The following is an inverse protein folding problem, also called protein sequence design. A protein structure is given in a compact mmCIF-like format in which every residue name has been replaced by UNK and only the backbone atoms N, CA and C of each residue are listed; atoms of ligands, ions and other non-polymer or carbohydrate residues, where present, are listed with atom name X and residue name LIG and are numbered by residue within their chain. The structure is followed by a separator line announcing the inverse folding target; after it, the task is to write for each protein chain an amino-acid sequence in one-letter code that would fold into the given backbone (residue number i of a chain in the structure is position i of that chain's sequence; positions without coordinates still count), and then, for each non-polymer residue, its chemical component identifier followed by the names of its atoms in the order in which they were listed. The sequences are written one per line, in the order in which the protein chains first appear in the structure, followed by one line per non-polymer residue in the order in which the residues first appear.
data_IF_759855912105
#
_entry.id   IF_759855912105
#
_cell.length_a   1.000
_cell.length_b   1.000
_cell.length_c   1.000
_cell.angle_alpha   90.00
_cell.angle_beta   90.00
_cell.angle_gamma   90.00
#
_symmetry.space_group_name_H-M   'P 1'
#
loop_
_entity.id
_entity.type
_entity.pdbx_description
1 polymer ?
#
# COMPACT_ATOMS: atom_id res chain seq x y z
N UNK A 1 5.42 6.27 -16.12
CA UNK A 1 4.23 6.73 -17.09
C UNK A 1 3.20 5.62 -17.03
N UNK A 2 2.16 5.33 -16.71
CA UNK A 2 1.37 4.76 -15.94
C UNK A 2 1.61 3.49 -14.95
N UNK A 3 1.51 4.17 -13.65
CA UNK A 3 1.92 3.18 -12.82
C UNK A 3 0.59 2.64 -11.82
N UNK A 4 0.23 1.30 -12.26
CA UNK A 4 -1.16 0.56 -11.74
C UNK A 4 -1.41 0.83 -10.36
N UNK A 5 -0.47 1.21 -9.12
CA UNK A 5 -0.99 1.88 -8.22
C UNK A 5 -1.04 2.97 -7.86
N UNK A 6 -0.77 3.94 -8.64
CA UNK A 6 -0.81 5.61 -8.34
C UNK A 6 -2.23 5.66 -9.13
N UNK A 7 -2.39 5.02 -10.07
CA UNK A 7 -4.09 5.00 -10.72
C UNK A 7 -4.68 4.02 -10.26
N UNK A 8 -4.62 3.72 -8.84
CA UNK A 8 -5.25 2.12 -8.70
C UNK A 8 -7.40 2.46 -8.46
N UNK A 9 -7.88 1.79 -9.10
CA UNK A 9 -9.35 2.26 -9.29
C UNK A 9 -9.88 1.63 -7.70
N UNK A 10 -9.81 2.69 -7.23
CA UNK A 10 -10.51 2.58 -5.46
C UNK A 10 -11.86 1.86 -5.70
N UNK A 11 -12.78 2.03 -6.40
CA UNK A 11 -13.82 1.07 -6.36
C UNK A 11 -14.16 -0.44 -6.77
N UNK A 12 -13.03 -0.61 -8.12
CA UNK A 12 -12.44 -1.98 -8.07
C UNK A 12 -11.76 -2.64 -7.00
N UNK A 13 -10.65 -2.08 -6.18
CA UNK A 13 -9.28 -2.57 -5.65
C UNK A 13 -9.79 -2.90 -4.41
N UNK A 14 -10.99 -2.49 -3.77
CA UNK A 14 -11.21 -2.67 -2.89
C UNK A 14 -10.13 -2.08 -1.57
N UNK A 15 -10.33 -0.75 -1.11
CA UNK A 15 -8.96 -0.16 -0.20
C UNK A 15 -10.00 -0.70 1.42
N UNK A 16 -8.55 -1.67 1.81
CA UNK A 16 -9.07 -1.73 3.30
C UNK A 16 -9.50 -1.18 4.14
N UNK A 17 -7.89 -0.29 3.82
CA UNK A 17 -7.79 0.83 5.08
C UNK A 17 -6.97 1.98 4.26
N UNK A 18 -6.98 3.42 4.68
CA UNK A 18 -6.62 4.61 3.70
C UNK A 18 -6.04 5.22 5.09
N UNK A 19 -4.72 5.25 5.00
CA UNK A 19 -3.76 6.23 6.05
C UNK A 19 -3.59 7.38 5.41
N UNK A 20 -2.70 8.62 6.22
CA UNK A 20 -2.49 9.15 5.58
C UNK A 20 -1.19 9.31 4.68
N UNK A 21 -0.59 8.49 4.77
CA UNK A 21 1.10 8.04 3.41
C UNK A 21 0.87 6.88 2.85
N UNK A 22 0.17 5.99 3.66
CA UNK A 22 -0.12 4.86 2.93
C UNK A 22 -1.94 4.25 2.94
N UNK A 23 -1.84 3.47 2.18
CA UNK A 23 -3.49 2.39 2.08
C UNK A 23 -3.55 1.01 1.94
N UNK A 24 -4.22 0.15 1.74
CA UNK A 24 -3.95 -0.74 1.78
C UNK A 24 -4.86 -1.72 1.31
N UNK A 25 -4.59 -2.41 0.38
CA UNK A 25 -5.61 -3.19 -0.30
C UNK A 25 -5.32 -5.19 -0.53
N UNK A 26 -6.29 -5.80 -1.07
CA UNK A 26 -5.63 -6.90 -1.48
C UNK A 26 -4.71 -7.24 -2.86
N UNK A 27 -3.65 -8.57 -2.79
CA UNK A 27 -3.15 -8.57 -3.74
C UNK A 27 -3.68 -8.91 -4.71
N UNK A 28 -3.51 -8.81 -6.49
CA UNK A 28 -4.22 -9.16 -7.55
C UNK A 28 -3.10 -10.17 -8.66
N UNK A 29 -2.92 -10.98 -8.63
CA UNK A 29 -3.55 -12.42 -7.85
C UNK A 29 -3.27 -12.31 -7.18
N UNK A 30 -3.99 -13.51 -5.47
CA UNK A 30 -3.87 -13.41 -4.47
C UNK A 30 -2.81 -14.49 -4.53
N UNK A 31 -1.53 -15.03 -3.88
CA UNK A 31 -0.61 -15.85 -3.55
C UNK A 31 -1.74 -17.05 -2.10
N UNK A 32 -2.23 -16.32 -1.38
CA UNK A 32 -2.85 -16.80 -0.19
C UNK A 32 -4.33 -15.56 0.40
N UNK A 33 -4.64 -16.48 0.94
CA UNK A 33 -6.20 -15.75 1.50
C UNK A 33 -6.09 -14.77 2.49
N UNK A 34 -6.12 -13.45 2.35
CA UNK A 34 -5.55 -12.10 3.06
C UNK A 34 -4.84 -12.04 2.66
N UNK A 35 -4.12 -11.89 1.69
CA UNK A 35 -2.71 -11.65 1.05
C UNK A 35 -3.19 -9.78 0.76
N UNK A 36 -2.33 -9.04 1.37
CA UNK A 36 -2.46 -7.90 1.64
C UNK A 36 -1.29 -6.94 1.17
N UNK A 37 -1.23 -5.70 0.62
CA UNK A 37 -0.69 -4.70 0.17
C UNK A 37 -0.82 -3.49 1.10
N UNK A 38 0.51 -3.13 2.23
CA UNK A 38 0.83 -1.95 2.04
C UNK A 38 1.87 -0.99 1.24
N UNK A 39 0.90 -0.04 0.72
CA UNK A 39 1.42 0.87 -0.63
C UNK A 39 1.74 2.57 0.05
N UNK A 40 2.61 3.09 -0.21
CA UNK A 40 2.45 4.25 -0.30
C UNK A 40 2.05 5.30 -1.63
N UNK A 41 1.03 5.88 -1.06
CA UNK A 41 0.61 7.21 -1.50
C UNK A 41 1.47 7.88 -2.75
N UNK A 42 2.74 8.11 -2.32
CA UNK A 42 3.56 8.73 -2.99
C UNK A 42 4.59 7.50 -4.00
N UNK A 43 4.57 7.48 -5.38
CA UNK A 43 5.24 6.75 -5.91
C UNK A 43 6.90 7.03 -5.31
N UNK A 44 7.51 5.94 -5.12
CA UNK A 44 8.84 5.34 -4.83
C UNK A 44 9.21 4.38 -4.98
N UNK A 45 9.98 3.61 -5.83
CA UNK A 45 10.80 2.40 -6.35
C UNK A 45 11.69 1.96 -5.28
N UNK A 46 12.37 2.86 -4.23
CA UNK A 46 13.25 1.99 -3.13
C UNK A 46 12.60 2.29 -1.44
N UNK A 47 12.61 1.21 -0.97
CA UNK A 47 12.27 1.70 0.66
C UNK A 47 13.00 2.92 1.06
N UNK A 48 14.70 3.09 0.20
CA UNK A 48 15.01 4.21 0.86
C UNK A 48 14.92 5.25 0.63
N UNK A 49 13.84 5.51 -0.27
CA UNK A 49 13.40 7.06 -0.98
C UNK A 49 12.05 7.03 0.29
N UNK A 50 11.56 6.45 0.81
CA UNK A 50 10.57 6.67 2.06
C UNK A 50 11.10 7.47 2.72
N UNK A 51 10.67 9.05 3.22
CA UNK A 51 9.86 9.76 3.96
C UNK A 51 10.01 9.43 5.40
N UNK A 52 10.58 9.62 6.35
CA UNK A 52 10.68 9.47 7.80
C UNK A 52 9.13 9.04 8.49
N UNK A 53 8.04 9.92 7.99
CA UNK A 53 6.61 9.64 7.73
C UNK A 53 5.89 8.74 7.64
N UNK A 54 6.21 8.36 5.97
CA UNK A 54 5.73 7.49 5.03
C UNK A 54 6.69 6.04 5.87
N UNK A 55 7.86 6.40 6.16
CA UNK A 55 8.78 4.87 6.52
C UNK A 55 7.50 4.22 7.55
N UNK A 56 7.43 5.35 8.58
CA UNK A 56 7.18 4.81 9.92
C UNK A 56 5.40 3.83 10.02
N UNK A 57 4.31 5.05 8.73
CA UNK A 57 3.30 4.45 8.76
C UNK A 57 3.21 3.54 8.31
N UNK A 58 4.20 3.38 7.10
CA UNK A 58 4.15 2.09 5.99
C UNK A 58 4.60 0.34 7.39
N UNK A 59 5.46 0.81 8.14
CA UNK A 59 6.10 -0.96 8.94
C UNK A 59 5.25 -0.76 10.04
N UNK A 60 4.32 0.30 10.45
CA UNK A 60 3.30 0.37 11.61
C UNK A 60 2.10 0.04 11.28
N UNK A 61 1.69 0.05 9.83
CA UNK A 61 0.15 -0.62 9.38
C UNK A 61 0.75 -2.11 9.07
N UNK A 62 2.17 -2.41 8.16
CA UNK A 62 2.49 -3.92 7.80
C UNK A 62 2.40 -4.89 9.88
N UNK A 63 2.39 -4.37 10.64
CA UNK A 63 2.42 -4.46 12.12
C UNK A 63 0.81 -5.13 12.57
N UNK A 64 0.16 -4.07 12.06
CA UNK A 64 -1.25 -4.14 12.44
C UNK A 64 -1.75 -5.35 11.81
N UNK A 65 -1.18 -5.55 10.21
CA UNK A 65 -1.93 -6.46 9.30
C UNK A 65 -1.16 -8.09 9.28
N UNK A 66 -0.53 -8.17 10.11
CA UNK A 66 0.30 -9.41 10.47
C UNK A 66 -0.67 -10.68 11.29
#
# INVERSE_FOLDING_TARGET
MDCPFCNINKEKTRIIKEGKNVFVVFSNPRLVKGHLLVIPKRHVVKISELNAKEKKELFDTVIEFQ
#
